data_IF_374777547186
#
_entry.id   IF_374777547186
#
_cell.length_a   1.000
_cell.length_b   1.000
_cell.length_c   1.000
_cell.angle_alpha   90.00
_cell.angle_beta   90.00
_cell.angle_gamma   90.00
#
_symmetry.space_group_name_H-M   'P 1'
#
loop_
_entity.id
_entity.type
_entity.pdbx_description
1 polymer ?
#
# COMPACT_ATOMS: atom_id res chain seq x y z
N UNK A 1 -7.23 -8.96 18.91
CA UNK A 1 -7.06 -7.39 19.73
C UNK A 1 -5.88 -6.73 19.27
N UNK A 2 -6.00 -5.50 19.26
CA UNK A 2 -4.92 -4.52 18.66
C UNK A 2 -4.19 -4.15 19.98
N UNK A 3 -3.17 -4.65 20.30
CA UNK A 3 -2.19 -3.90 21.77
C UNK A 3 -1.96 -2.95 21.54
N UNK A 4 -2.94 -2.09 22.97
CA UNK A 4 -2.36 -0.78 22.86
C UNK A 4 -1.37 -0.20 24.24
N UNK A 5 -0.24 -1.08 24.35
CA UNK A 5 0.25 -1.50 25.17
C UNK A 5 1.93 -0.47 24.58
N UNK A 6 2.42 -0.57 26.28
CA UNK A 6 4.21 -0.65 25.87
C UNK A 6 5.00 -0.93 24.98
N UNK A 7 6.13 -0.97 23.94
CA UNK A 7 6.43 -0.68 23.20
C UNK A 7 7.73 -2.14 23.95
N UNK A 8 7.50 -3.55 23.72
CA UNK A 8 8.48 -3.91 24.21
C UNK A 8 9.73 -4.44 23.42
N UNK A 9 11.31 -4.31 23.99
CA UNK A 9 12.58 -4.65 23.34
C UNK A 9 11.99 -5.63 21.88
N UNK A 10 11.24 -6.74 21.89
CA UNK A 10 11.15 -7.69 21.04
C UNK A 10 10.81 -7.84 20.15
N UNK A 11 9.81 -5.73 20.18
CA UNK A 11 8.93 -5.59 19.01
C UNK A 11 9.47 -4.39 18.36
N UNK A 12 10.65 -3.70 19.31
CA UNK A 12 11.38 -2.72 19.08
C UNK A 12 12.67 -3.38 17.98
N UNK A 13 12.92 -4.59 18.72
CA UNK A 13 13.69 -5.62 17.22
C UNK A 13 13.58 -5.90 16.13
N UNK A 14 12.35 -6.26 16.13
CA UNK A 14 11.52 -7.25 15.27
C UNK A 14 10.98 -5.58 14.42
N UNK A 15 11.17 -4.69 14.79
CA UNK A 15 10.70 -3.23 13.48
C UNK A 15 11.97 -2.96 12.70
N UNK A 16 13.08 -2.87 13.61
CA UNK A 16 14.47 -2.82 13.12
C UNK A 16 14.90 -4.06 12.02
N UNK A 17 14.47 -5.26 12.12
CA UNK A 17 14.94 -6.49 11.24
C UNK A 17 13.96 -6.14 10.07
N UNK A 18 13.14 -5.97 10.00
CA UNK A 18 12.16 -5.66 8.89
C UNK A 18 11.58 -4.76 8.43
N UNK A 19 11.66 -3.36 9.11
CA UNK A 19 12.05 -2.18 8.04
C UNK A 19 12.75 -2.30 7.27
N UNK A 20 11.85 -1.66 5.78
CA UNK A 20 12.55 -1.98 4.55
C UNK A 20 12.34 -3.51 3.49
N UNK A 21 12.41 -3.98 4.52
CA UNK A 21 11.74 -5.59 4.05
C UNK A 21 9.83 -5.71 3.91
N UNK A 22 10.16 -5.54 4.78
CA UNK A 22 8.21 -5.58 5.14
C UNK A 22 7.51 -3.97 4.55
N UNK A 23 6.57 -3.98 3.93
CA UNK A 23 5.45 -3.05 4.22
C UNK A 23 4.92 -2.54 5.97
N UNK A 24 5.01 -1.43 6.55
CA UNK A 24 4.27 -1.47 7.54
C UNK A 24 3.06 -1.47 8.05
N UNK A 25 2.68 -1.91 7.41
CA UNK A 25 1.27 -2.44 7.33
C UNK A 25 1.16 -3.94 7.57
N UNK A 26 2.21 -4.91 7.06
CA UNK A 26 2.37 -6.01 7.25
C UNK A 26 2.99 -6.27 8.61
N UNK A 27 3.91 -5.43 9.09
CA UNK A 27 4.45 -5.00 10.61
C UNK A 27 3.56 -5.05 11.49
N UNK A 28 2.56 -4.55 11.23
CA UNK A 28 1.67 -3.48 12.06
C UNK A 28 0.51 -5.04 12.18
N UNK A 29 0.24 -5.89 11.27
CA UNK A 29 -0.03 -6.90 11.52
C UNK A 29 0.29 -7.80 12.42
N UNK A 30 1.93 -8.41 11.66
CA UNK A 30 2.59 -8.91 12.72
C UNK A 30 2.41 -8.82 14.21
N UNK A 31 2.67 -7.58 14.37
CA UNK A 31 2.93 -6.96 16.18
C UNK A 31 1.57 -7.24 16.58
N UNK A 32 0.20 -7.59 15.70
CA UNK A 32 -1.06 -6.88 16.01
C UNK A 32 -1.49 -5.81 16.38
N UNK A 33 -0.71 -4.54 16.01
CA UNK A 33 -0.50 -3.00 16.60
C UNK A 33 -1.54 -2.51 15.53
N UNK A 34 -1.60 -1.21 15.82
CA UNK A 34 -2.40 -0.25 14.82
C UNK A 34 -1.07 0.05 13.72
N UNK A 35 -1.38 0.43 12.69
CA UNK A 35 -0.64 0.73 11.24
C UNK A 35 0.15 2.10 12.25
N UNK A 36 -0.59 3.49 12.05
CA UNK A 36 0.13 3.96 12.27
C UNK A 36 0.72 4.29 13.83
N UNK A 37 0.64 3.20 15.06
CA UNK A 37 1.45 3.62 16.08
C UNK A 37 2.56 2.42 15.96
N UNK A 38 2.67 1.75 15.29
CA UNK A 38 3.97 1.33 14.34
C UNK A 38 4.83 2.02 13.37
N UNK A 39 4.00 2.81 12.96
CA UNK A 39 4.81 4.18 12.04
C UNK A 39 5.22 5.04 12.77
N UNK A 40 4.43 5.51 13.77
CA UNK A 40 5.49 6.29 14.68
C UNK A 40 6.44 5.95 15.56
N UNK A 41 6.30 4.52 16.01
CA UNK A 41 7.20 3.37 16.79
C UNK A 41 8.57 3.61 15.91
N UNK A 42 8.98 3.21 14.75
CA UNK A 42 9.40 3.21 12.91
C UNK A 42 10.30 5.25 13.93
N UNK A 43 9.07 5.94 13.48
CA UNK A 43 9.70 7.16 13.36
C UNK A 43 10.55 7.48 14.89
N UNK A 44 10.08 7.34 15.65
CA UNK A 44 11.00 7.06 17.18
C UNK A 44 12.49 6.38 17.01
N UNK A 45 12.53 5.19 16.77
CA UNK A 45 13.29 4.32 16.31
C UNK A 45 14.35 5.07 15.35
N UNK A 46 14.02 6.11 14.93
CA UNK A 46 15.05 6.40 13.80
C UNK A 46 15.32 6.05 12.25
N UNK A 47 14.03 4.97 12.14
CA UNK A 47 14.09 4.06 11.26
C UNK A 47 13.78 4.21 10.12
N UNK A 48 12.90 5.69 10.12
CA UNK A 48 12.26 6.22 9.21
C UNK A 48 13.17 7.22 8.59
N UNK A 49 14.17 7.93 8.90
CA UNK A 49 15.02 8.92 8.64
C UNK A 49 15.94 8.13 6.92
N UNK A 50 15.17 8.58 6.14
CA UNK A 50 15.61 7.89 4.47
C UNK A 50 14.94 7.25 4.00
N UNK A 51 13.29 7.01 4.48
CA UNK A 51 12.31 6.36 4.02
C UNK A 51 11.56 6.72 2.47
N UNK A 52 12.18 6.38 1.72
CA UNK A 52 11.32 6.63 0.43
C UNK A 52 9.60 5.90 0.39
N UNK A 53 8.81 6.14 0.44
CA UNK A 53 7.85 5.66 0.22
C UNK A 53 7.39 4.80 -0.98
N UNK A 54 7.31 3.52 -0.94
CA UNK A 54 7.41 2.68 -1.99
C UNK A 54 6.51 3.87 -3.08
N UNK A 55 7.93 3.51 -4.49
CA UNK A 55 7.49 4.66 -5.79
C UNK A 55 6.14 4.16 -5.95
N UNK A 56 4.97 4.81 -6.25
CA UNK A 56 3.94 4.29 -6.21
C UNK A 56 4.05 4.05 -7.65
N UNK A 57 3.62 3.11 -8.19
CA UNK A 57 3.93 2.73 -9.83
C UNK A 57 3.14 3.33 -10.72
N UNK A 58 3.67 4.39 -11.13
CA UNK A 58 3.04 5.37 -12.32
C UNK A 58 2.29 4.61 -13.16
N UNK A 59 1.21 5.08 -13.59
CA UNK A 59 0.20 4.69 -14.84
C UNK A 59 1.17 5.30 -16.13
N UNK A 60 1.81 4.21 -17.05
CA UNK A 60 1.99 4.78 -18.49
C UNK A 60 0.81 5.13 -19.15
N UNK A 61 1.31 5.63 -20.32
CA UNK A 61 0.13 6.26 -21.71
C UNK A 61 -0.65 4.66 -21.73
N UNK A 62 0.30 4.16 -21.85
CA UNK A 62 -0.03 2.26 -22.52
C UNK A 62 -1.22 1.82 -21.92
N UNK A 63 -1.07 1.93 -20.18
CA UNK A 63 -1.90 0.98 -19.36
C UNK A 63 -3.35 2.24 -19.24
N UNK A 64 -3.34 3.89 -19.49
CA UNK A 64 -4.53 4.20 -19.47
C UNK A 64 -5.14 4.15 -20.74
N UNK A 65 -4.43 3.78 -22.32
CA UNK A 65 -5.43 3.62 -23.09
C UNK A 65 -5.93 2.00 -23.13
N UNK A 66 -5.19 1.06 -22.52
CA UNK A 66 -5.77 -0.34 -22.40
C UNK A 66 -7.19 -0.02 -21.25
N UNK A 67 -6.86 0.67 -20.42
CA UNK A 67 -8.14 1.01 -19.42
C UNK A 67 -9.07 1.61 -19.69
N UNK A 68 -9.16 2.61 -20.90
CA UNK A 68 -9.96 3.07 -21.44
C UNK A 68 -10.79 2.34 -22.63
N UNK A 69 -10.09 1.66 -23.12
CA UNK A 69 -10.65 0.75 -24.02
C UNK A 69 -11.39 -0.65 -23.82
N UNK A 70 -10.82 -1.31 -22.13
CA UNK A 70 -11.43 -2.42 -21.80
C UNK A 70 -12.58 -1.81 -20.41
N UNK A 71 -12.57 -0.48 -20.48
CA UNK A 71 -13.40 0.15 -18.99
C UNK A 71 -15.03 -0.61 -19.06
N UNK A 72 -15.37 -0.34 -20.28
CA UNK A 72 -17.01 -0.34 -20.84
C UNK A 72 -17.11 -2.33 -21.08
N UNK A 73 -16.11 -2.76 -21.07
CA UNK A 73 -16.34 -4.11 -21.72
C UNK A 73 -15.64 -5.27 -20.44
N UNK A 74 -15.29 -5.17 -19.31
CA UNK A 74 -14.49 -5.58 -18.25
C UNK A 74 -14.61 -4.81 -17.17
N UNK A 75 -14.53 -6.05 -15.93
CA UNK A 75 -14.41 -5.65 -14.92
C UNK A 75 -13.33 -5.12 -14.35
N UNK A 76 -13.03 -4.32 -13.69
CA UNK A 76 -12.05 -3.34 -13.05
C UNK A 76 -10.90 -4.37 -11.92
N UNK A 77 -11.92 -5.85 -11.81
CA UNK A 77 -10.89 -6.84 -11.56
C UNK A 77 -10.58 -7.40 -12.33
N UNK A 78 -10.62 -7.90 -13.25
CA UNK A 78 -10.09 -8.43 -15.01
C UNK A 78 -9.59 -7.28 -15.54
N UNK A 79 -9.99 -6.44 -15.52
CA UNK A 79 -8.37 -5.33 -16.16
C UNK A 79 -7.56 -4.98 -15.23
N UNK A 80 -7.39 -4.88 -13.67
CA UNK A 80 -6.45 -5.19 -12.94
C UNK A 80 -5.58 -6.21 -13.05
N UNK A 81 -6.16 -7.53 -13.24
CA UNK A 81 -5.07 -8.71 -13.48
C UNK A 81 -4.39 -8.35 -14.55
N UNK A 82 -5.05 -8.02 -16.29
CA UNK A 82 -4.09 -7.71 -17.05
C UNK A 82 -3.46 -6.88 -16.91
N UNK A 83 -3.51 -5.62 -16.45
CA UNK A 83 -2.44 -4.26 -15.77
C UNK A 83 -1.28 -4.83 -14.63
N UNK A 84 -1.57 -5.98 -13.76
CA UNK A 84 -0.47 -6.28 -13.00
C UNK A 84 -0.78 -5.32 -11.86
N UNK A 85 -2.21 -4.94 -11.42
CA UNK A 85 -2.75 -3.59 -10.92
C UNK A 85 -3.97 -4.09 -9.74
N UNK A 86 -3.95 -3.65 -8.85
CA UNK A 86 -5.29 -3.96 -7.76
C UNK A 86 -6.50 -3.35 -8.45
N UNK A 87 -7.41 -3.80 -8.48
CA UNK A 87 -8.69 -3.75 -9.07
C UNK A 87 -8.91 -1.61 -7.78
N UNK A 88 -8.89 -2.03 -7.10
CA UNK A 88 -9.14 -0.49 -6.24
C UNK A 88 -8.29 0.52 -7.09
N UNK A 89 -6.58 0.71 -7.58
CA UNK A 89 -6.06 1.18 -8.44
C UNK A 89 -6.65 1.70 -9.57
N UNK A 90 -7.05 0.44 -10.46
CA UNK A 90 -8.12 0.57 -11.84
C UNK A 90 -9.41 1.46 -11.38
N UNK A 91 -10.06 0.92 -10.01
CA UNK A 91 -11.22 1.97 -10.05
C UNK A 91 -10.75 3.58 -9.61
N UNK A 92 -10.01 3.54 -8.86
CA UNK A 92 -9.40 4.83 -9.29
C UNK A 92 -9.13 5.58 -9.99
N UNK A 93 -7.89 4.91 -11.15
CA UNK A 93 -7.36 5.77 -12.49
C UNK A 93 -8.99 5.79 -13.18
N UNK A 94 -9.89 4.96 -12.96
CA UNK A 94 -11.30 4.88 -14.54
C UNK A 94 -11.95 6.60 -13.28
N UNK A 95 -11.96 6.37 -12.50
CA UNK A 95 -12.69 7.80 -12.57
C UNK A 95 -11.90 8.97 -12.24
N UNK A 96 -10.30 9.04 -12.33
CA UNK A 96 -9.52 10.10 -12.27
C UNK A 96 -9.64 10.44 -13.86
N UNK A 97 -9.68 9.12 -14.79
CA UNK A 97 -9.90 9.54 -16.61
C UNK A 97 -11.81 9.73 -16.61
N UNK A 98 -12.16 9.77 -15.86
CA UNK A 98 -14.11 10.27 -16.11
C UNK A 98 -14.57 9.22 -16.83
N UNK A 99 -14.30 7.79 -16.57
CA UNK A 99 -14.40 6.65 -17.21
C UNK A 99 -15.66 6.11 -16.41
N UNK A 100 -15.67 6.55 -15.16
CA UNK A 100 -16.57 5.83 -13.96
C UNK A 100 -16.62 6.61 -12.73
N UNK A 101 -18.08 6.85 -11.84
CA UNK A 101 -18.19 6.85 -10.82
C UNK A 101 -17.51 6.70 -9.50
N UNK A 102 -17.13 7.10 -8.74
CA UNK A 102 -16.43 6.94 -7.17
C UNK A 102 -16.76 6.13 -6.41
#
# INVERSE_FOLDING_TARGET
>A
MIHRGRWRPEEDEYLRQNFGKLSTQKMAQHLKRGKKATYNRCYELGLSKGWKPSKRRRWTEEEKEYLKNNYKQHTNKKIGKELGRSESAVALMAWRMGLGKR
#
